data_IF_157766450725
#
_entry.id   IF_157766450725
#
_cell.length_a   1.000
_cell.length_b   1.000
_cell.length_c   1.000
_cell.angle_alpha   90.00
_cell.angle_beta   90.00
_cell.angle_gamma   90.00
#
_symmetry.space_group_name_H-M   'P 1'
#
loop_
_entity.id
_entity.type
_entity.pdbx_description
1 polymer ?
#
# COMPACT_ATOMS: atom_id res chain seq x y z
N UNK A 1 6.68 -27.71 2.32
CA UNK A 1 7.39 -27.41 1.65
C UNK A 1 8.45 -26.98 2.75
N UNK A 2 9.90 -26.81 2.85
CA UNK A 2 10.71 -25.91 3.57
C UNK A 2 10.25 -24.96 3.15
N UNK A 3 10.55 -23.81 3.76
CA UNK A 3 10.98 -22.60 2.99
C UNK A 3 11.39 -21.61 4.13
N UNK A 4 12.77 -20.83 3.79
CA UNK A 4 13.03 -19.92 4.72
C UNK A 4 13.32 -18.76 4.76
N UNK A 5 12.43 -18.65 5.87
CA UNK A 5 11.84 -16.72 6.60
C UNK A 5 12.14 -15.85 7.35
N UNK A 6 11.94 -14.58 7.40
CA UNK A 6 11.94 -13.97 8.91
C UNK A 6 10.63 -13.41 9.59
N UNK A 7 10.94 -13.53 10.95
CA UNK A 7 9.36 -13.87 11.55
C UNK A 7 9.60 -13.30 12.78
N UNK A 8 8.66 -13.18 13.67
CA UNK A 8 8.45 -12.76 14.86
C UNK A 8 7.92 -14.13 15.60
N UNK A 9 8.20 -14.58 16.72
CA UNK A 9 7.59 -15.41 17.45
C UNK A 9 7.06 -15.04 19.01
N UNK A 10 6.77 -13.37 19.09
CA UNK A 10 5.89 -12.95 20.04
C UNK A 10 6.09 -11.45 19.74
N UNK A 11 5.33 -10.63 19.68
CA UNK A 11 5.16 -9.41 19.93
C UNK A 11 6.38 -8.11 20.82
N UNK A 12 7.16 -8.91 21.42
CA UNK A 12 8.45 -8.10 22.14
C UNK A 12 9.54 -8.31 21.85
N UNK A 13 9.65 -9.80 20.55
CA UNK A 13 10.86 -10.22 19.79
C UNK A 13 11.31 -9.90 18.82
N UNK A 14 12.47 -9.58 18.55
CA UNK A 14 12.94 -8.92 17.17
C UNK A 14 12.49 -10.35 15.99
N UNK A 15 12.30 -9.76 14.70
CA UNK A 15 12.37 -10.52 13.48
C UNK A 15 13.80 -11.51 13.62
N UNK A 16 13.80 -12.54 13.52
CA UNK A 16 14.73 -14.09 13.39
C UNK A 16 14.73 -15.02 12.03
N UNK A 17 15.17 -15.00 11.71
CA UNK A 17 15.83 -16.95 10.78
C UNK A 17 14.42 -17.66 11.29
N UNK A 18 13.74 -17.92 10.28
CA UNK A 18 12.70 -19.44 10.36
C UNK A 18 13.08 -20.08 9.61
N UNK A 19 12.29 -21.27 9.66
CA UNK A 19 12.40 -22.31 8.93
C UNK A 19 10.51 -22.81 8.96
N UNK A 20 9.69 -22.05 7.78
CA UNK A 20 8.27 -22.69 7.45
C UNK A 20 8.09 -23.73 6.79
N UNK A 21 6.37 -24.05 7.00
CA UNK A 21 5.85 -24.86 5.94
C UNK A 21 5.09 -23.93 5.12
N UNK A 22 5.58 -24.40 3.85
CA UNK A 22 4.55 -24.06 2.50
C UNK A 22 3.90 -25.31 2.09
N UNK A 23 2.55 -25.00 1.79
CA UNK A 23 1.54 -26.10 0.87
C UNK A 23 2.19 -26.41 0.02
N UNK A 24 2.01 -27.36 -0.68
CA UNK A 24 1.95 -27.85 -2.00
C UNK A 24 1.33 -26.96 -3.03
N UNK A 25 1.16 -26.63 -4.00
CA UNK A 25 0.48 -25.86 -5.31
C UNK A 25 -0.37 -26.67 -5.55
N UNK A 26 -2.04 -26.12 -5.42
CA UNK A 26 -3.13 -27.30 -5.54
C UNK A 26 -3.43 -26.68 -7.25
N UNK A 27 -4.82 -27.39 -7.66
CA UNK A 27 -5.11 -26.82 -9.05
C UNK A 27 -5.17 -25.62 -9.43
N UNK A 28 -5.03 -25.03 -8.93
CA UNK A 28 -5.48 -23.31 -9.25
C UNK A 28 -4.46 -22.42 -8.65
N UNK A 29 -3.28 -23.28 -8.03
CA UNK A 29 -2.35 -22.61 -7.50
C UNK A 29 -0.93 -22.05 -8.04
N UNK A 30 -0.29 -20.96 -8.02
CA UNK A 30 0.86 -20.64 -9.07
C UNK A 30 1.97 -20.15 -7.47
N UNK A 31 2.75 -20.99 -7.55
CA UNK A 31 4.15 -20.82 -7.06
C UNK A 31 5.16 -19.80 -7.20
N UNK A 32 5.60 -18.61 -6.31
CA UNK A 32 6.27 -17.22 -6.83
C UNK A 32 7.18 -17.52 -5.92
N UNK A 33 8.68 -17.59 -6.44
CA UNK A 33 9.84 -17.85 -5.39
C UNK A 33 9.87 -15.99 -5.91
N UNK A 34 10.22 -14.90 -4.72
CA UNK A 34 10.51 -14.21 -4.26
C UNK A 34 11.52 -13.36 -4.47
N UNK A 35 11.95 -12.68 -4.95
CA UNK A 35 13.06 -11.73 -5.22
C UNK A 35 13.11 -10.37 -4.37
N UNK A 36 11.83 -9.46 -4.56
CA UNK A 36 11.41 -8.36 -3.30
C UNK A 36 10.43 -8.22 -2.61
N UNK A 37 10.77 -7.63 -1.66
CA UNK A 37 9.22 -7.56 -0.42
C UNK A 37 9.56 -6.23 -0.39
N UNK A 38 8.79 -5.31 -0.27
CA UNK A 38 7.98 -4.27 0.40
C UNK A 38 8.17 -3.69 1.80
N UNK A 39 8.38 -3.40 2.79
CA UNK A 39 8.61 -2.70 4.13
C UNK A 39 7.56 -1.60 3.88
N UNK A 40 6.68 -1.69 5.19
CA UNK A 40 5.44 -1.33 5.54
C UNK A 40 4.88 -1.05 7.38
N UNK A 41 4.46 0.20 7.37
CA UNK A 41 4.32 0.22 8.90
C UNK A 41 3.19 -1.06 9.30
N UNK A 42 2.56 -1.33 8.37
CA UNK A 42 1.28 -2.05 8.58
C UNK A 42 2.58 -3.52 9.08
N UNK A 43 3.77 -3.76 8.32
CA UNK A 43 4.12 -4.64 8.91
C UNK A 43 4.79 -4.84 10.39
N UNK A 44 5.36 -3.97 10.56
CA UNK A 44 5.60 -3.41 11.99
C UNK A 44 4.66 -3.05 12.94
N UNK A 45 3.55 -2.67 12.91
CA UNK A 45 2.51 -2.29 14.10
C UNK A 45 1.88 -3.81 13.96
N UNK A 46 1.69 -4.86 13.37
CA UNK A 46 1.34 -6.49 13.03
C UNK A 46 2.48 -7.20 13.86
N UNK A 47 3.50 -6.75 13.49
CA UNK A 47 4.58 -7.43 14.25
C UNK A 47 4.56 -7.84 15.59
N UNK A 48 4.31 -6.32 16.30
CA UNK A 48 4.21 -5.82 17.52
C UNK A 48 2.70 -6.08 18.22
N UNK A 49 1.93 -6.65 17.33
CA UNK A 49 0.05 -6.63 17.88
C UNK A 49 -0.04 -5.25 18.21
N UNK A 50 0.59 -3.96 17.44
CA UNK A 50 -0.12 -3.13 17.96
C UNK A 50 -1.65 -2.86 17.25
N UNK A 51 -1.94 -3.55 17.05
CA UNK A 51 -3.70 -3.70 16.31
C UNK A 51 -4.52 -5.01 16.40
N UNK A 52 -3.98 -5.31 17.75
CA UNK A 52 -4.82 -6.53 18.44
C UNK A 52 -4.78 -7.86 17.44
N UNK A 53 -4.34 -9.29 17.79
CA UNK A 53 -4.95 -10.31 17.02
C UNK A 53 -4.28 -10.57 15.98
N UNK A 54 -3.07 -10.39 16.15
CA UNK A 54 -1.31 -11.36 15.82
C UNK A 54 -1.69 -13.00 16.12
N UNK A 55 -1.14 -13.32 14.95
CA UNK A 55 -1.02 -14.78 15.14
C UNK A 55 0.71 -15.27 15.27
N UNK A 56 0.70 -15.75 16.01
CA UNK A 56 2.71 -16.21 15.78
C UNK A 56 2.79 -17.79 15.21
N UNK A 57 4.02 -18.05 14.71
CA UNK A 57 5.14 -17.30 14.21
C UNK A 57 4.26 -16.43 13.26
N UNK A 58 4.71 -15.04 13.23
CA UNK A 58 4.53 -14.12 12.16
C UNK A 58 5.10 -13.77 11.10
N UNK A 59 4.93 -13.71 9.57
CA UNK A 59 6.22 -13.71 8.92
C UNK A 59 5.24 -12.27 8.02
N UNK A 60 5.74 -11.20 8.26
CA UNK A 60 5.17 -10.01 7.44
C UNK A 60 5.44 -10.07 6.24
N UNK A 61 5.08 -8.93 5.26
CA UNK A 61 5.55 -9.17 3.83
C UNK A 61 3.88 -8.95 2.40
N UNK A 62 3.76 -7.84 2.16
CA UNK A 62 2.35 -8.15 1.41
C UNK A 62 2.74 -7.25 0.34
N UNK A 63 3.52 -6.96 -0.20
CA UNK A 63 4.30 -6.00 -1.40
C UNK A 63 5.48 -7.09 -1.95
N UNK A 64 4.88 -8.13 -2.55
CA UNK A 64 5.58 -9.75 -3.12
C UNK A 64 5.61 -9.09 -5.02
N UNK A 65 7.16 -8.82 -5.02
CA UNK A 65 7.48 -9.44 -6.12
C UNK A 65 8.15 -10.23 -6.48
N UNK A 66 8.13 -11.05 -7.51
CA UNK A 66 9.01 -11.94 -8.05
C UNK A 66 8.44 -13.09 -9.42
N UNK A 67 9.09 -14.11 -9.58
CA UNK A 67 8.66 -15.40 -10.76
C UNK A 67 8.16 -16.36 -10.20
N UNK A 68 7.35 -17.08 -11.05
CA UNK A 68 6.64 -18.06 -11.46
C UNK A 68 7.55 -19.35 -11.21
N UNK A 69 7.86 -20.34 -10.08
CA UNK A 69 8.46 -21.32 -10.23
C UNK A 69 7.48 -22.31 -10.31
N UNK A 70 6.20 -22.41 -10.08
CA UNK A 70 5.49 -23.67 -10.60
C UNK A 70 4.02 -23.40 -10.54
N UNK A 71 3.21 -24.38 -11.50
CA UNK A 71 2.06 -23.51 -11.91
C UNK A 71 1.13 -25.11 -11.43
N UNK A 72 -0.38 -24.91 -10.99
CA UNK A 72 -0.96 -25.90 -10.93
C UNK A 72 -1.62 -26.39 -11.97
N UNK A 73 -2.51 -27.46 -12.30
CA UNK A 73 -2.80 -27.88 -14.05
C UNK A 73 -4.20 -27.25 -14.34
N UNK A 74 -4.90 -26.49 -13.45
CA UNK A 74 -5.95 -25.68 -13.77
C UNK A 74 -5.76 -24.39 -13.85
N UNK A 75 -4.90 -24.08 -13.94
CA UNK A 75 -3.65 -22.21 -14.26
C UNK A 75 -3.40 -22.36 -15.22
N UNK A 76 -4.22 -21.10 -16.08
CA UNK A 76 -4.68 -20.72 -17.33
C UNK A 76 -3.20 -19.08 -17.48
N UNK A 77 -3.38 -18.67 -17.08
CA UNK A 77 -2.96 -17.26 -17.29
C UNK A 77 -1.66 -17.11 -16.95
N UNK A 78 -0.88 -18.12 -16.00
CA UNK A 78 0.51 -17.98 -15.89
C UNK A 78 1.52 -18.90 -16.23
N UNK A 79 2.87 -18.86 -16.27
CA UNK A 79 3.75 -19.67 -16.71
C UNK A 79 5.01 -20.02 -15.72
N UNK A 80 5.38 -20.69 -15.94
CA UNK A 80 6.74 -20.44 -15.23
C UNK A 80 7.94 -19.52 -15.86
N UNK A 81 8.59 -18.44 -15.06
CA UNK A 81 9.68 -17.55 -15.20
C UNK A 81 8.83 -16.69 -15.66
N UNK A 82 7.24 -16.26 -15.59
CA UNK A 82 6.37 -15.08 -15.47
C UNK A 82 7.04 -14.13 -14.33
N UNK A 83 7.32 -13.12 -14.48
CA UNK A 83 7.21 -11.59 -13.40
C UNK A 83 5.45 -11.47 -12.92
N UNK A 84 5.58 -11.43 -11.88
CA UNK A 84 4.38 -11.44 -10.61
C UNK A 84 4.38 -10.98 -10.11
N UNK A 85 3.22 -10.28 -8.81
CA UNK A 85 3.02 -10.01 -7.74
C UNK A 85 2.28 -10.07 -6.94
N UNK A 86 2.37 -10.31 -6.03
CA UNK A 86 1.24 -10.14 -4.35
C UNK A 86 0.71 -9.49 -3.60
N UNK A 87 0.01 -8.39 -3.81
CA UNK A 87 -0.68 -7.25 -2.78
C UNK A 87 -0.83 -7.72 -1.39
N UNK A 88 -1.51 -6.80 -0.81
CA UNK A 88 -2.62 -6.73 0.09
C UNK A 88 -2.98 -8.41 1.35
N UNK A 89 -3.87 -9.11 -0.06
CA UNK A 89 -4.71 -9.80 0.14
C UNK A 89 -4.43 -11.00 -1.25
N UNK A 90 -4.69 -12.60 -0.33
CA UNK A 90 -4.15 -13.36 -1.16
C UNK A 90 -6.04 -14.91 -1.36
N UNK A 91 -6.94 -13.84 -0.70
CA UNK A 91 -7.99 -14.73 -0.92
C UNK A 91 -9.33 -13.31 0.01
N UNK A 92 -10.54 -14.04 -0.74
CA UNK A 92 -11.74 -13.91 -0.59
C UNK A 92 -12.88 -14.89 -0.75
N UNK A 93 -14.38 -14.57 -0.45
CA UNK A 93 -15.00 -15.44 -0.78
C UNK A 93 -15.25 -15.81 -2.03
N UNK A 94 -15.55 -14.54 -2.98
CA UNK A 94 -15.49 -14.78 -4.43
C UNK A 94 -16.91 -14.72 -4.50
N UNK A 95 -17.70 -14.67 -4.46
CA UNK A 95 -19.30 -14.85 -4.22
C UNK A 95 -19.85 -13.75 -3.90
N UNK A 96 -19.88 -12.99 -2.82
CA UNK A 96 -21.08 -11.72 -2.11
C UNK A 96 -20.66 -10.45 -3.69
N UNK A 97 -21.76 -9.77 -3.07
CA UNK A 97 -21.86 -8.47 -3.83
C UNK A 97 -20.20 -7.73 -4.00
N UNK A 98 -19.82 -7.16 -3.46
CA UNK A 98 -18.39 -6.45 -3.35
C UNK A 98 -17.20 -7.45 -3.80
N UNK A 99 -17.18 -9.04 -3.84
CA UNK A 99 -16.67 -9.71 -4.83
C UNK A 99 -17.01 -10.13 -5.71
N UNK A 100 -18.05 -9.61 -6.38
CA UNK A 100 -18.95 -9.61 -7.69
C UNK A 100 -18.53 -8.39 -8.45
N UNK A 101 -18.28 -7.43 -7.62
CA UNK A 101 -18.05 -5.51 -8.00
C UNK A 101 -16.85 -5.85 -8.53
N UNK A 102 -15.63 -6.85 -7.99
CA UNK A 102 -14.24 -6.90 -8.07
C UNK A 102 -13.91 -5.82 -6.96
N UNK A 103 -14.30 -5.54 -5.88
CA UNK A 103 -14.10 -5.09 -4.16
C UNK A 103 -13.87 -6.14 -3.18
N UNK A 104 -13.04 -6.72 -3.54
CA UNK A 104 -12.48 -8.00 -2.97
C UNK A 104 -11.98 -7.65 -1.34
N UNK A 105 -11.22 -5.95 -1.18
CA UNK A 105 -10.88 -5.61 0.02
C UNK A 105 -12.64 -5.72 0.73
N UNK A 106 -13.57 -5.49 0.63
CA UNK A 106 -14.58 -5.00 1.18
C UNK A 106 -15.40 -6.35 0.94
N UNK A 107 -14.84 -7.64 0.95
CA UNK A 107 -15.14 -9.09 0.97
C UNK A 107 -16.24 -9.03 1.94
N UNK A 108 -17.53 -9.19 1.77
CA UNK A 108 -18.49 -9.42 3.26
C UNK A 108 -18.71 -10.51 4.36
N UNK A 109 -17.66 -11.40 3.46
CA UNK A 109 -17.16 -12.55 4.23
C UNK A 109 -16.02 -12.23 4.95
N UNK A 110 -15.41 -11.13 4.85
CA UNK A 110 -14.05 -11.02 5.30
C UNK A 110 -12.87 -11.51 4.43
N UNK A 111 -11.92 -10.40 3.73
CA UNK A 111 -10.73 -10.98 3.04
C UNK A 111 -9.45 -11.59 3.44
N UNK A 112 -8.76 -12.57 2.73
CA UNK A 112 -7.59 -12.74 3.13
C UNK A 112 -6.49 -12.35 3.07
N UNK A 113 -5.87 -11.26 4.29
CA UNK A 113 -4.42 -10.71 4.60
C UNK A 113 -3.53 -11.64 3.57
N UNK A 114 -2.30 -10.89 3.24
CA UNK A 114 -1.03 -12.09 2.39
C UNK A 114 -0.69 -12.76 3.90
N UNK A 115 -0.28 -11.74 4.76
CA UNK A 115 -0.04 -12.52 6.09
C UNK A 115 -0.56 -12.18 6.79
N UNK A 116 -1.30 -12.72 8.11
CA UNK A 116 -1.79 -12.83 9.76
C UNK A 116 -3.33 -13.10 9.24
N UNK A 117 -3.64 -13.61 7.88
CA UNK A 117 -4.57 -13.73 7.28
C UNK A 117 -5.31 -15.12 7.81
N UNK A 118 -6.61 -15.76 8.69
CA UNK A 118 -6.98 -16.54 8.95
C UNK A 118 -7.31 -17.80 8.29
N UNK A 119 -6.86 -19.01 8.08
CA UNK A 119 -7.08 -19.92 7.25
C UNK A 119 -7.15 -21.32 8.05
N UNK A 120 -7.58 -22.60 6.92
CA UNK A 120 -7.99 -23.58 7.40
C UNK A 120 -6.96 -24.28 7.20
N UNK A 121 -5.49 -24.21 6.68
CA UNK A 121 -4.55 -25.14 6.53
C UNK A 121 -3.29 -24.71 7.48
N UNK A 122 -2.28 -25.59 8.26
CA UNK A 122 -1.46 -25.57 9.16
C UNK A 122 -0.43 -24.07 8.23
N UNK A 123 0.13 -23.02 9.06
CA UNK A 123 0.15 -22.63 10.84
C UNK A 123 -1.46 -22.45 11.34
N UNK A 124 -2.45 -22.41 10.75
CA UNK A 124 -4.19 -21.67 10.73
C UNK A 124 -3.70 -20.57 10.33
N UNK A 125 -2.71 -19.79 9.83
CA UNK A 125 -2.85 -18.22 9.09
C UNK A 125 -2.05 -18.09 8.12
N UNK A 126 -1.69 -17.04 6.96
CA UNK A 126 -0.64 -17.31 5.91
C UNK A 126 0.09 -16.65 6.80
N UNK A 127 1.36 -16.05 5.74
CA UNK A 127 2.42 -16.14 6.29
C UNK A 127 3.18 -15.10 5.00
N UNK A 128 3.56 -13.93 5.27
CA UNK A 128 3.65 -13.43 4.42
C UNK A 128 5.52 -13.24 3.17
N UNK A 129 5.58 -12.25 2.51
CA UNK A 129 6.64 -12.26 1.90
C UNK A 129 8.30 -12.18 2.30
N UNK A 130 8.41 -12.18 3.66
CA UNK A 130 9.35 -11.78 4.14
C UNK A 130 9.76 -13.29 4.32
N UNK A 131 10.12 -13.80 3.26
CA UNK A 131 10.39 -15.57 3.11
C UNK A 131 10.97 -16.12 1.31
N UNK A 132 11.38 -16.76 1.10
CA UNK A 132 11.93 -17.18 -0.15
C UNK A 132 10.88 -17.59 -1.36
N UNK A 133 9.57 -17.76 -0.92
CA UNK A 133 8.37 -18.19 -1.79
C UNK A 133 7.37 -18.17 -1.40
N UNK A 134 6.19 -17.64 -1.98
CA UNK A 134 4.84 -18.05 -1.50
C UNK A 134 3.94 -18.93 -2.56
N UNK A 135 3.34 -19.37 -2.29
CA UNK A 135 1.82 -20.17 -2.98
C UNK A 135 0.53 -19.48 -2.89
N UNK A 136 -0.22 -18.79 -3.84
CA UNK A 136 -1.29 -18.37 -3.78
C UNK A 136 -1.77 -18.57 -4.54
N UNK A 137 -3.59 -18.74 -4.92
CA UNK A 137 -4.37 -18.83 -5.59
C UNK A 137 -4.41 -17.79 -7.18
N UNK A 138 -4.55 -18.34 -8.09
CA UNK A 138 -4.06 -17.52 -9.58
C UNK A 138 -5.00 -16.52 -9.50
N UNK A 139 -5.93 -16.54 -8.88
CA UNK A 139 -6.94 -15.21 -8.76
C UNK A 139 -6.26 -13.90 -8.26
N UNK A 140 -5.62 -14.11 -7.04
CA UNK A 140 -4.92 -13.35 -6.15
C UNK A 140 -3.38 -12.97 -6.81
N UNK A 141 -2.87 -13.87 -8.11
CA UNK A 141 -1.40 -13.04 -8.34
C UNK A 141 -1.79 -11.82 -9.53
N UNK A 142 -1.16 -10.86 -9.69
CA UNK A 142 -0.77 -9.44 -10.82
C UNK A 142 0.39 -10.06 -11.80
N UNK A 143 0.50 -9.28 -12.71
CA UNK A 143 1.17 -9.07 -13.97
C UNK A 143 2.04 -8.28 -13.79
N UNK A 144 3.05 -8.38 -13.93
CA UNK A 144 4.32 -7.38 -13.86
C UNK A 144 4.93 -6.98 -15.17
N UNK A 145 4.24 -5.54 -15.51
CA UNK A 145 4.55 -5.54 -16.90
C UNK A 145 6.28 -4.41 -17.02
N UNK A 146 6.59 -3.91 -15.78
CA UNK A 146 8.10 -3.17 -15.70
C UNK A 146 9.06 -3.80 -16.05
N UNK A 147 10.16 -3.00 -16.51
CA UNK A 147 11.43 -3.78 -16.98
C UNK A 147 11.75 -4.45 -15.73
N UNK A 148 13.07 -5.02 -16.14
CA UNK A 148 13.29 -5.93 -15.17
C UNK A 148 14.35 -5.09 -14.04
N UNK A 149 14.75 -4.33 -14.19
CA UNK A 149 15.73 -3.22 -13.59
C UNK A 149 14.56 -2.43 -12.63
N UNK A 150 13.52 -2.24 -12.52
CA UNK A 150 12.64 -1.40 -11.97
C UNK A 150 11.60 -2.33 -10.99
N UNK A 151 11.93 -3.70 -10.91
CA UNK A 151 11.27 -5.02 -10.50
C UNK A 151 11.24 -4.59 -8.37
N UNK A 152 12.39 -4.10 -8.19
CA UNK A 152 12.66 -3.90 -6.56
C UNK A 152 11.07 -2.14 -6.19
N UNK A 153 11.37 -1.61 -7.43
CA UNK A 153 10.93 0.19 -7.20
C UNK A 153 9.32 -0.52 -7.39
N UNK A 154 8.98 -1.81 -8.14
CA UNK A 154 7.81 -1.96 -8.01
C UNK A 154 7.20 -2.55 -7.16
N UNK A 155 7.78 -2.89 -5.99
CA UNK A 155 7.15 -4.02 -5.12
C UNK A 155 6.02 -2.97 -3.87
N UNK A 156 6.80 -1.86 -3.94
CA UNK A 156 5.63 -0.79 -3.45
C UNK A 156 4.67 -0.70 -3.75
N UNK A 157 4.18 -0.84 -4.95
CA UNK A 157 2.72 -0.02 -5.84
C UNK A 157 1.53 -1.06 -5.39
N UNK A 158 2.11 -2.32 -4.79
CA UNK A 158 1.14 -3.61 -4.31
C UNK A 158 0.65 -3.33 -3.47
N UNK A 159 0.75 -1.99 -2.59
CA UNK A 159 0.28 -1.29 -1.40
C UNK A 159 0.10 0.11 -1.61
N UNK A 160 1.20 0.58 -1.38
CA UNK A 160 1.07 2.42 -0.82
C UNK A 160 0.68 2.92 -2.58
N UNK A 161 0.89 1.73 -4.02
CA UNK A 161 0.25 2.48 -5.24
C UNK A 161 -1.29 2.42 -4.96
N UNK A 162 -1.46 1.06 -4.87
CA UNK A 162 -3.42 1.22 -5.14
C UNK A 162 -3.80 1.41 -3.76
N UNK A 163 -3.16 1.60 -2.46
CA UNK A 163 -3.74 2.74 -1.86
C UNK A 163 -3.97 4.34 -2.29
N UNK A 164 -2.96 4.67 -2.87
CA UNK A 164 -3.30 5.85 -3.04
C UNK A 164 -3.81 5.86 -4.86
N UNK A 165 -4.03 5.34 -5.67
CA UNK A 165 -4.70 5.08 -7.09
C UNK A 165 -5.84 5.06 -6.96
N UNK A 166 -6.66 3.88 -6.02
CA UNK A 166 -8.14 3.41 -5.73
C UNK A 166 -8.81 4.64 -5.92
N UNK A 167 -8.84 5.76 -4.59
CA UNK A 167 -9.69 7.13 -4.20
C UNK A 167 -9.08 7.80 -5.39
N UNK A 168 -7.74 8.19 -5.57
CA UNK A 168 -7.89 8.87 -7.01
C UNK A 168 -8.98 8.56 -8.22
N UNK A 169 -8.54 7.31 -8.54
CA UNK A 169 -9.38 6.85 -9.30
C UNK A 169 -10.97 7.29 -9.38
N UNK A 170 -11.03 6.61 -8.07
CA UNK A 170 -12.79 6.65 -7.55
C UNK A 170 -13.64 8.09 -7.73
N UNK A 171 -12.80 9.15 -6.91
CA UNK A 171 -12.97 10.41 -7.15
C UNK A 171 -12.41 11.10 -8.52
N UNK A 172 -12.76 10.60 -9.30
CA UNK A 172 -11.96 11.00 -11.27
C UNK A 172 -11.24 12.30 -11.11
N UNK A 173 -9.74 12.14 -10.02
CA UNK A 173 -8.56 12.74 -10.31
C UNK A 173 -8.38 12.64 -11.78
N UNK A 174 -8.01 14.00 -12.25
CA UNK A 174 -7.34 14.30 -13.85
C UNK A 174 -7.68 15.69 -14.38
N UNK A 175 -7.34 15.36 -15.56
CA UNK A 175 -7.44 17.01 -16.26
C UNK A 175 -8.42 17.55 -15.31
N UNK A 176 -8.72 19.28 -15.12
CA UNK A 176 -9.38 20.46 -14.74
C UNK A 176 -9.74 20.05 -13.23
N UNK A 177 -9.41 18.90 -12.61
CA UNK A 177 -9.29 18.96 -11.33
C UNK A 177 -8.27 19.26 -10.37
N UNK A 178 -8.57 20.12 -9.23
CA UNK A 178 -7.35 20.27 -8.08
C UNK A 178 -7.48 19.05 -7.21
N UNK A 179 -6.43 18.66 -6.90
CA UNK A 179 -6.34 17.23 -6.12
C UNK A 179 -4.71 17.54 -5.34
N UNK A 180 -5.02 17.44 -3.91
CA UNK A 180 -4.66 17.98 -2.60
C UNK A 180 -4.08 16.36 -2.57
N UNK A 181 -2.46 16.37 -2.11
CA UNK A 181 -2.10 15.58 -1.49
C UNK A 181 -1.49 15.54 0.10
N UNK A 182 -2.05 15.21 1.07
CA UNK A 182 -1.88 15.39 2.56
C UNK A 182 -0.69 14.26 3.31
N UNK A 183 0.62 14.83 3.38
CA UNK A 183 1.76 14.31 4.07
C UNK A 183 2.71 13.31 2.72
N UNK A 184 4.10 13.94 3.22
CA UNK A 184 4.77 13.34 1.87
C UNK A 184 5.81 12.35 2.73
N UNK A 185 5.29 10.95 2.31
CA UNK A 185 5.51 10.06 2.61
C UNK A 185 5.95 8.76 1.93
N UNK A 186 5.37 7.45 2.21
CA UNK A 186 5.74 6.49 1.58
C UNK A 186 4.32 6.28 1.04
N UNK A 187 3.11 6.58 1.62
CA UNK A 187 1.75 6.73 0.86
C UNK A 187 2.30 7.93 -0.19
N UNK A 188 2.25 9.64 0.03
CA UNK A 188 1.91 10.70 0.04
C UNK A 188 3.48 10.78 -1.39
N UNK A 189 4.01 10.15 -1.71
CA UNK A 189 5.25 10.03 -2.72
C UNK A 189 4.06 9.78 -3.96
N UNK A 190 3.99 8.37 -3.93
CA UNK A 190 2.93 7.99 -4.88
C UNK A 190 1.92 8.44 -5.49
N UNK A 191 0.84 9.22 -3.87
CA UNK A 191 -0.27 10.09 -3.97
C UNK A 191 0.24 10.93 -5.27
N UNK A 192 1.19 11.84 -5.51
CA UNK A 192 1.89 12.71 -5.42
C UNK A 192 2.01 12.19 -7.67
N UNK A 193 2.97 11.10 -7.56
CA UNK A 193 2.80 10.91 -8.82
C UNK A 193 1.71 10.23 -9.79
N UNK A 194 0.87 9.38 -8.83
CA UNK A 194 -0.42 9.21 -9.24
C UNK A 194 -1.51 9.97 -9.94
N UNK A 195 -1.50 11.26 -9.05
CA UNK A 195 -2.48 12.46 -9.46
C UNK A 195 -1.82 13.05 -10.60
N UNK A 196 -0.99 13.34 -10.54
CA UNK A 196 0.41 14.11 -11.75
C UNK A 196 0.18 13.19 -13.08
N UNK A 197 0.28 12.29 -12.97
CA UNK A 197 0.23 11.13 -13.97
C UNK A 197 -1.47 11.25 -14.60
N UNK A 198 -2.09 11.28 -13.57
CA UNK A 198 -3.40 11.35 -14.06
C UNK A 198 -4.01 12.66 -15.02
N UNK A 199 -2.75 14.20 -14.76
CA UNK A 199 -3.42 14.94 -15.14
C UNK A 199 -4.21 16.12 -14.07
N UNK A 200 -4.03 15.71 -13.23
CA UNK A 200 -4.32 16.76 -12.15
C UNK A 200 -3.30 17.71 -11.66
N UNK A 201 -4.06 18.44 -11.45
CA UNK A 201 -3.42 19.75 -10.48
C UNK A 201 -3.10 19.41 -9.09
N UNK A 202 -1.62 18.72 -8.90
CA UNK A 202 -1.63 18.39 -8.46
C UNK A 202 -1.05 19.36 -7.18
N UNK A 203 -1.66 19.45 -5.62
CA UNK A 203 -0.70 20.19 -4.76
C UNK A 203 -0.93 18.98 -3.44
N UNK A 204 0.87 19.44 -3.00
CA UNK A 204 1.23 18.30 -1.62
C UNK A 204 1.45 18.96 -0.73
N UNK A 205 0.81 19.01 0.62
CA UNK A 205 0.78 19.63 1.49
C UNK A 205 2.02 18.69 2.70
N UNK A 206 2.44 19.82 2.94
CA UNK A 206 3.88 19.48 4.10
C UNK A 206 3.89 20.09 5.39
N UNK A 207 4.18 19.87 6.18
CA UNK A 207 4.90 20.45 7.61
C UNK A 207 6.07 21.38 7.47
N UNK A 208 6.84 20.77 6.62
CA UNK A 208 8.60 21.38 6.56
C UNK A 208 8.86 21.84 5.13
N UNK A 209 8.98 22.91 5.08
CA UNK A 209 9.79 23.48 3.73
C UNK A 209 10.96 22.66 3.22
N UNK A 210 11.78 21.87 4.13
CA UNK A 210 12.75 21.35 3.53
C UNK A 210 12.00 19.68 2.42
N UNK A 211 11.19 19.51 2.29
CA UNK A 211 10.47 18.82 1.58
C UNK A 211 9.65 19.26 0.44
N UNK A 212 10.04 20.74 0.32
CA UNK A 212 8.98 21.63 -1.18
C UNK A 212 9.98 20.78 -2.22
N UNK A 213 10.99 20.64 -2.05
CA UNK A 213 11.75 20.56 -3.49
C UNK A 213 11.57 19.16 -4.01
N UNK A 214 11.74 18.17 -2.83
CA UNK A 214 11.07 16.93 -3.42
C UNK A 214 10.18 16.71 -3.65
N UNK A 215 8.90 17.40 -3.04
CA UNK A 215 7.45 17.22 -3.68
C UNK A 215 7.13 17.62 -5.13
N UNK A 216 8.03 19.09 -5.53
CA UNK A 216 8.04 19.34 -7.27
C UNK A 216 8.72 18.28 -7.49
N UNK A 217 9.57 17.65 -7.52
CA UNK A 217 10.46 16.48 -8.30
C UNK A 217 9.32 15.17 -8.44
N UNK A 218 8.47 14.84 -7.32
CA UNK A 218 7.52 14.05 -7.54
C UNK A 218 6.35 14.09 -8.49
N UNK A 219 6.43 15.51 -8.83
CA UNK A 219 5.56 15.86 -9.92
C UNK A 219 4.26 16.81 -9.57
N UNK A 220 4.35 17.23 -8.07
CA UNK A 220 3.64 18.17 -7.32
C UNK A 220 3.67 19.30 -8.07
N UNK A 221 2.31 20.18 -8.74
CA UNK A 221 2.74 21.68 -9.39
C UNK A 221 2.74 22.86 -8.45
N UNK A 222 1.78 22.35 -7.27
CA UNK A 222 2.55 23.63 -6.08
C UNK A 222 2.42 22.88 -4.82
N UNK A 223 3.52 23.64 -3.44
CA UNK A 223 3.45 22.84 -2.10
C UNK A 223 3.13 24.19 -0.81
N UNK A 224 2.03 23.46 -0.14
CA UNK A 224 1.77 24.07 0.93
C UNK A 224 2.10 23.63 2.22
N UNK A 225 2.59 24.86 3.07
CA UNK A 225 2.94 24.58 4.26
C UNK A 225 1.99 24.32 5.24
N UNK A 226 1.42 23.59 5.77
CA UNK A 226 0.24 23.32 6.63
C UNK A 226 0.20 23.22 7.68
N UNK A 227 1.14 23.98 7.94
CA UNK A 227 1.61 25.06 9.27
C UNK A 227 1.77 26.64 9.50
N UNK A 228 1.59 26.73 7.87
CA UNK A 228 1.59 28.21 7.69
C UNK A 228 0.03 28.18 7.12
N UNK A 229 -0.63 29.45 8.18
CA UNK A 229 -2.66 29.32 8.28
C UNK A 229 -2.89 30.45 6.71
N UNK A 230 -1.24 31.51 6.64
CA UNK A 230 -1.59 32.54 5.19
C UNK A 230 -1.52 31.46 3.92
N UNK A 231 -0.39 30.23 4.40
CA UNK A 231 -0.73 29.54 2.88
C UNK A 231 -1.70 28.74 2.89
N UNK A 232 -2.31 28.20 4.09
CA UNK A 232 -3.83 27.58 4.06
C UNK A 232 -4.88 28.05 3.16
N UNK A 233 -4.56 29.19 4.09
CA UNK A 233 -6.19 30.22 3.24
C UNK A 233 -6.08 30.70 2.21
N UNK A 234 -4.91 30.70 1.54
CA UNK A 234 -4.86 31.14 -0.34
C UNK A 234 -5.97 29.67 -0.84
N UNK A 235 -5.95 28.79 -0.37
CA UNK A 235 -6.47 27.66 -1.15
C UNK A 235 -7.74 27.20 -0.88
N UNK A 236 -8.50 28.34 0.36
CA UNK A 236 -9.81 28.52 0.93
C UNK A 236 -10.52 27.91 -0.74
N UNK A 237 -11.52 26.72 -0.49
CA UNK A 237 -12.54 26.56 -1.77
C UNK A 237 -12.15 25.73 -3.10
N UNK A 238 -10.84 25.62 -3.10
CA UNK A 238 -10.41 25.26 -4.49
C UNK A 238 -9.90 24.12 -4.32
N UNK A 239 -10.25 22.96 -4.00
CA UNK A 239 -9.79 21.70 -4.19
C UNK A 239 -11.05 20.68 -4.69
N UNK A 240 -10.71 20.11 -5.52
CA UNK A 240 -12.13 19.33 -5.68
C UNK A 240 -11.90 17.74 -4.78
N UNK A 241 -10.81 17.14 -4.78
CA UNK A 241 -10.59 15.95 -4.13
C UNK A 241 -9.21 16.56 -3.26
N UNK A 242 -9.06 16.39 -1.99
CA UNK A 242 -8.03 15.78 -0.80
C UNK A 242 -7.90 14.44 -0.71
N UNK A 243 -6.56 13.52 -0.84
CA UNK A 243 -6.04 12.70 -0.25
C UNK A 243 -5.59 12.48 0.90
N UNK A 244 -5.37 12.30 2.20
CA UNK A 244 -4.86 12.54 3.32
C UNK A 244 -4.32 10.93 3.67
N UNK A 245 -2.97 10.94 3.27
CA UNK A 245 -2.38 9.89 3.98
C UNK A 245 -1.22 9.74 5.12
N UNK A 246 -1.90 10.84 5.87
CA UNK A 246 -1.18 10.84 7.65
C UNK A 246 -2.06 9.93 8.22
N UNK A 247 -1.39 9.11 8.70
CA UNK A 247 -1.54 8.03 9.64
C UNK A 247 -1.67 8.42 11.89
N UNK A 248 -1.44 9.98 11.77
CA UNK A 248 -1.11 10.77 13.02
C UNK A 248 -3.13 11.34 13.05
N UNK A 249 -3.27 11.25 14.58
CA UNK A 249 -4.66 12.17 14.52
C UNK A 249 -4.00 14.19 14.72
N UNK A 250 -5.06 14.86 13.61
CA UNK A 250 -4.56 15.94 13.09
C UNK A 250 -6.33 16.54 13.11
N UNK A 251 -6.40 17.99 12.74
CA UNK A 251 -7.42 18.88 12.46
C UNK A 251 -7.77 18.36 11.10
N UNK A 252 -8.64 17.50 10.62
CA UNK A 252 -9.41 17.64 9.30
C UNK A 252 -10.12 18.78 8.85
N UNK A 253 -10.46 19.85 9.91
CA UNK A 253 -11.03 20.74 9.46
C UNK A 253 -10.27 21.83 8.56
N UNK A 254 -8.95 21.92 8.98
CA UNK A 254 -8.14 22.34 8.75
C UNK A 254 -8.03 22.20 7.04
N UNK A 255 -8.33 20.70 6.24
CA UNK A 255 -8.12 20.70 5.32
C UNK A 255 -9.80 20.60 4.22
N UNK A 256 -10.58 20.36 5.25
CA UNK A 256 -12.11 20.44 4.72
C UNK A 256 -12.46 21.91 4.11
N UNK A 257 -12.00 23.40 4.96
CA UNK A 257 -12.71 23.94 4.32
C UNK A 257 -11.31 24.58 3.26
N UNK A 258 -10.87 23.82 2.35
CA UNK A 258 -10.40 23.85 1.11
C UNK A 258 -10.85 23.42 0.13
N UNK A 259 -12.09 22.54 0.54
CA UNK A 259 -12.50 21.86 -0.45
C UNK A 259 -14.00 22.75 -0.80
N UNK A 260 -13.89 22.30 -2.62
CA UNK A 260 -15.18 23.37 -3.32
C UNK A 260 -16.48 22.88 -2.72
N UNK A 261 -17.59 23.33 -3.10
CA UNK A 261 -18.61 22.59 -3.01
C UNK A 261 -18.55 21.28 -4.03
N UNK A 262 -19.10 20.39 -2.89
CA UNK A 262 -19.30 18.53 -3.38
C UNK A 262 -17.55 18.15 -2.79
N UNK A 263 -16.95 19.16 -2.87
CA UNK A 263 -15.87 18.24 -2.68
C UNK A 263 -15.24 17.34 -1.38
N UNK A 264 -14.44 16.31 -1.69
CA UNK A 264 -13.81 14.73 -0.70
C UNK A 264 -12.54 15.06 0.05
N UNK A 265 -12.75 15.05 1.04
CA UNK A 265 -11.29 14.51 1.74
C UNK A 265 -11.45 13.10 2.18
N UNK A 266 -10.68 12.42 1.43
CA UNK A 266 -10.40 10.78 1.90
C UNK A 266 -9.66 10.79 2.74
N UNK A 267 -9.56 9.88 3.02
CA UNK A 267 -8.62 9.29 4.50
C UNK A 267 -8.00 7.99 4.17
N UNK A 268 -6.98 7.63 4.19
CA UNK A 268 -6.20 6.06 4.01
C UNK A 268 -5.46 6.18 5.09
N UNK A 269 -4.60 6.76 5.69
CA UNK A 269 -4.39 6.27 6.92
C UNK A 269 -4.74 6.28 8.36
N UNK A 270 -5.10 5.38 9.11
CA UNK A 270 -5.06 4.75 10.25
C UNK A 270 -4.87 5.14 11.17
N UNK A 271 -4.67 6.44 12.48
CA UNK A 271 -4.19 7.12 13.51
C UNK A 271 -4.47 5.81 14.07
N UNK A 272 -3.53 6.04 15.15
CA UNK A 272 -3.64 5.25 15.93
C UNK A 272 -4.34 6.20 17.57
N UNK A 273 -4.57 6.94 17.22
CA UNK A 273 -5.85 7.43 18.29
C UNK A 273 -6.99 8.21 17.17
N UNK A 274 -8.24 8.78 17.75
CA UNK A 274 -9.18 9.05 16.58
C UNK A 274 -8.68 10.64 16.54
N UNK A 275 -8.98 10.85 15.14
CA UNK A 275 -9.67 12.43 14.76
C UNK A 275 -10.23 13.23 15.88
N UNK A 276 -10.19 14.40 16.11
CA UNK A 276 -11.14 15.20 16.54
C UNK A 276 -12.45 15.23 15.49
N UNK A 277 -13.53 15.43 16.23
CA UNK A 277 -15.15 15.33 15.36
C UNK A 277 -14.84 16.40 14.51
N UNK A 278 -15.24 16.29 13.59
CA UNK A 278 -15.05 17.40 12.21
C UNK A 278 -16.13 18.27 12.73
N UNK A 279 -16.19 19.80 12.10
CA UNK A 279 -16.90 20.80 12.16
C UNK A 279 -18.33 20.26 11.12
N UNK A 280 -19.49 19.86 11.75
CA UNK A 280 -20.71 19.36 10.96
C UNK A 280 -20.52 20.95 9.53
N UNK A 281 -20.70 22.16 10.19
CA UNK A 281 -21.14 23.68 9.77
C UNK A 281 -20.68 23.19 7.82
N UNK A 282 -19.09 22.96 8.35
CA UNK A 282 -17.96 23.20 7.14
C UNK A 282 -18.76 21.83 6.13
N UNK A 283 -19.13 20.60 6.64
CA UNK A 283 -19.64 20.11 5.34
C UNK A 283 -21.03 20.23 5.13
N UNK A 284 -21.83 20.66 5.85
CA UNK A 284 -23.03 20.93 4.92
C UNK A 284 -23.64 22.35 4.55
N UNK A 285 -22.76 23.55 5.04
CA UNK A 285 -22.85 24.63 3.79
C UNK A 285 -22.09 24.41 2.31
N UNK A 286 -20.95 23.66 2.45
CA UNK A 286 -19.88 23.01 1.40
C UNK A 286 -20.83 22.01 0.52
N UNK A 287 -21.94 20.94 0.65
CA UNK A 287 -22.36 19.50 0.76
C UNK A 287 -20.90 19.00 0.35
N UNK A 288 -19.89 19.01 1.18
CA UNK A 288 -18.52 18.16 1.61
C UNK A 288 -18.62 16.85 2.32
N UNK A 289 -17.82 16.10 1.88
CA UNK A 289 -17.89 14.80 2.14
C UNK A 289 -16.52 14.78 2.75
N UNK A 290 -16.62 13.55 4.00
CA UNK A 290 -14.91 12.78 4.17
C UNK A 290 -15.41 11.65 4.50
N UNK A 291 -14.60 10.63 3.70
CA UNK A 291 -14.49 9.43 3.11
C UNK A 291 -13.32 8.81 3.67
N UNK A 292 -13.47 7.26 3.46
CA UNK A 292 -12.73 6.28 3.82
C UNK A 292 -12.40 5.93 2.58
N UNK A 293 -10.92 4.95 2.25
CA UNK A 293 -10.83 3.63 1.36
C UNK A 293 -9.35 3.08 1.99
N UNK A 294 -9.78 1.86 1.46
CA UNK A 294 -8.83 0.79 1.90
C UNK A 294 -8.25 0.23 0.37
N UNK A 295 -6.79 0.20 0.33
CA UNK A 295 -6.06 -0.54 -0.54
C UNK A 295 -7.31 -0.59 -1.86
N UNK A 296 -7.56 -1.59 -3.05
CA UNK A 296 -8.20 -2.06 -3.93
C UNK A 296 -8.34 -3.21 -3.89
N UNK A 297 -9.46 -3.48 -5.19
CA UNK A 297 -9.44 -4.76 -5.63
C UNK A 297 -8.51 -5.04 -6.66
N UNK A 298 -8.52 -6.47 -6.47
CA UNK A 298 -7.28 -7.28 -7.70
C UNK A 298 -7.29 -6.89 -9.16
N UNK A 299 -8.74 -6.60 -9.84
CA UNK A 299 -8.64 -6.08 -10.74
C UNK A 299 -8.02 -4.64 -10.91
N UNK A 300 -8.60 -3.57 -9.75
CA UNK A 300 -7.95 -2.39 -9.94
C UNK A 300 -6.57 -2.24 -9.72
N UNK A 301 -6.62 -3.30 -8.65
CA UNK A 301 -4.89 -3.08 -8.27
C UNK A 301 -3.64 -3.96 -9.67
N UNK A 302 -4.31 -4.50 -11.00
CA UNK A 302 -4.03 -4.84 -12.00
C UNK A 302 -3.79 -3.56 -12.42
N UNK A 303 -5.32 -3.08 -13.17
CA UNK A 303 -5.33 -1.65 -13.68
C UNK A 303 -4.06 -0.80 -13.29
N UNK A 304 -3.72 -0.38 -11.87
CA UNK A 304 -2.59 0.63 -11.84
C UNK A 304 -1.60 -0.11 -12.04
N UNK A 305 -1.26 -1.29 -11.69
CA UNK A 305 0.30 -1.60 -12.45
C UNK A 305 0.55 -1.61 -13.55
N UNK A 306 -0.70 -1.55 -14.64
CA UNK A 306 -0.46 -1.37 -16.24
C UNK A 306 -0.36 0.28 -16.18
N UNK A 307 -0.95 1.01 -15.37
CA UNK A 307 -1.14 2.25 -15.65
C UNK A 307 0.23 3.08 -15.26
N UNK A 308 0.96 2.18 -13.94
CA UNK A 308 2.11 2.57 -13.79
C UNK A 308 3.81 2.06 -14.73
N UNK A 309 3.13 1.17 -15.55
CA UNK A 309 4.26 0.56 -16.39
C UNK A 309 4.01 1.20 -17.76
N UNK A 310 2.86 1.72 -17.95
CA UNK A 310 2.71 2.57 -19.41
C UNK A 310 3.19 4.32 -18.78
N UNK A 311 3.64 4.59 -17.41
CA UNK A 311 3.73 5.94 -17.54
C UNK A 311 5.29 5.95 -16.85
N UNK A 312 5.76 4.93 -16.53
CA UNK A 312 7.36 4.60 -15.90
C UNK A 312 7.31 4.66 -14.51
N UNK A 313 6.20 4.72 -13.98
CA UNK A 313 5.71 5.05 -12.41
C UNK A 313 6.67 4.13 -11.92
N UNK A 314 7.43 4.22 -10.65
CA UNK A 314 7.72 3.35 -9.63
C UNK A 314 7.97 4.37 -8.08
N UNK A 315 8.17 3.77 -7.50
CA UNK A 315 8.58 3.90 -6.05
C UNK A 315 9.86 4.72 -5.82
N UNK A 316 10.14 5.69 -5.01
CA UNK A 316 11.54 6.28 -4.57
C UNK A 316 12.03 5.36 -3.62
N UNK A 317 12.95 4.30 -3.87
CA UNK A 317 13.08 3.19 -2.17
C UNK A 317 14.62 3.52 -2.50
N UNK A 318 14.65 2.56 -1.02
CA UNK A 318 15.98 1.55 -0.27
C UNK A 318 16.03 0.47 -0.16
N UNK A 319 17.13 -0.08 -0.87
CA UNK A 319 17.27 -1.57 -0.59
C UNK A 319 18.25 -2.14 0.57
N UNK A 320 17.52 -3.01 0.91
CA UNK A 320 18.23 -3.17 2.35
C UNK A 320 18.00 -5.19 2.23
N UNK A 321 19.05 -5.66 2.96
CA UNK A 321 19.08 -7.38 3.32
C UNK A 321 18.00 -7.47 4.41
N UNK A 322 17.80 -8.62 4.28
CA UNK A 322 16.65 -9.00 5.22
C UNK A 322 17.01 -9.18 6.76
N UNK A 323 18.67 -8.96 6.99
CA UNK A 323 19.03 -8.96 8.28
C UNK A 323 18.89 -7.55 8.58
N UNK A 324 18.28 -6.74 8.11
CA UNK A 324 18.63 -5.30 8.37
C UNK A 324 16.91 -4.86 8.78
N UNK A 325 16.16 -5.72 8.74
CA UNK A 325 14.79 -5.33 8.76
C UNK A 325 14.39 -3.92 9.66
N UNK A 326 14.63 -5.10 11.63
CA UNK A 326 14.39 -4.55 12.29
C UNK A 326 15.10 -2.80 12.63
N UNK A 327 16.57 -1.93 11.50
CA UNK A 327 17.05 -1.50 11.34
C UNK A 327 15.85 -0.53 10.60
N UNK A 328 15.59 -0.69 9.83
CA UNK A 328 14.61 -0.17 9.06
C UNK A 328 13.14 0.46 9.29
N UNK A 329 13.16 -0.62 10.22
CA UNK A 329 11.49 -0.37 10.91
C UNK A 329 12.07 0.84 11.95
N UNK A 330 13.15 0.93 12.46
CA UNK A 330 13.31 1.94 13.24
C UNK A 330 14.05 3.42 12.67
N UNK A 331 14.05 2.82 11.51
CA UNK A 331 14.39 4.27 10.34
C UNK A 331 12.97 4.89 10.01
N UNK A 332 12.38 4.23 9.86
CA UNK A 332 10.91 4.32 9.21
C UNK A 332 10.07 4.96 10.06
N UNK A 333 10.32 4.69 11.59
CA UNK A 333 9.68 5.14 12.64
C UNK A 333 9.82 6.47 12.84
N UNK A 334 10.94 6.51 12.84
CA UNK A 334 11.63 8.23 12.60
C UNK A 334 11.63 9.01 11.26
N UNK A 335 11.29 8.85 10.44
CA UNK A 335 10.68 8.92 8.91
C UNK A 335 12.04 9.32 8.24
N UNK A 336 12.99 8.46 8.61
CA UNK A 336 14.43 8.53 7.92
C UNK A 336 14.58 7.75 6.38
N UNK A 337 13.65 7.75 5.93
CA UNK A 337 13.80 7.05 4.17
C UNK A 337 12.90 7.69 3.64
N UNK A 338 13.96 7.64 2.18
CA UNK A 338 13.35 8.80 0.92
C UNK A 338 13.12 7.17 0.19
N UNK A 339 11.78 6.96 -0.18
CA UNK A 339 10.43 7.05 1.18
C UNK A 339 9.80 5.58 1.41
N UNK A 340 10.75 4.49 0.72
CA UNK A 340 10.19 2.98 1.21
C UNK A 340 11.67 2.56 0.94
N UNK A 341 11.26 1.41 1.67
CA UNK A 341 12.57 0.45 1.91
C UNK A 341 11.87 -1.25 1.05
N UNK A 342 12.98 -1.74 0.42
CA UNK A 342 12.64 -2.68 -0.06
C UNK A 342 14.12 -4.22 0.08
N UNK A 343 13.17 -5.18 0.61
CA UNK A 343 13.97 -6.38 0.83
C UNK A 343 14.79 -7.17 -0.09
N UNK A 344 16.15 -6.92 -0.59
CA UNK A 344 16.46 -8.35 -1.69
C UNK A 344 16.09 -9.51 -0.88
N UNK A 345 15.32 -10.37 -1.43
CA UNK A 345 15.03 -11.63 -0.56
C UNK A 345 16.14 -12.71 -1.51
N UNK A 346 17.00 -12.10 -2.03
CA UNK A 346 18.33 -13.36 -2.27
C UNK A 346 18.88 -13.25 -1.07
N UNK A 347 19.25 -12.01 0.04
CA UNK A 347 19.79 -12.53 1.00
C UNK A 347 19.12 -13.41 1.99
N UNK A 348 17.94 -13.89 2.01
CA UNK A 348 17.96 -15.22 2.98
C UNK A 348 18.48 -16.08 2.80
N UNK A 349 19.65 -16.34 1.61
CA UNK A 349 19.74 -17.55 1.75
C UNK A 349 21.70 -17.42 1.60
N UNK A 350 22.06 -16.12 2.38
CA UNK A 350 23.33 -15.46 2.74
C UNK A 350 23.60 -16.03 4.32
#
# INVERSE_FOLDING_TARGET
MTTKAYGALASDKPLEPLDIQRRQPGPHDVQIDIAYCGVWHSDLHTVRSEWAGTLYPCVPGHEIVGHVSAVGNEVSGFKVGDTVGVGCLVGSCQHCASCGEGLEQFCENGFVGTYNGKTGDAPGHTLGGYSQRIVVNDRFVLKIHHPEEQLAAVAPLLCAGITTYSPLRHWGAGPGKKVGIVGIGGLGHMGIKLAHAMGAHTVAFTTSESKRQDAMQLGADEVVISKNPDDMAKHAGSFDFILNTVASSHDLDAYTRLLKRDGTLCLVGVPEHAHPSPNVAQLIFGRRSIAGSLIGGIAETQEMLDFCAEHGIVADIEMIPMQKIDEAYDRMQRSDVKYRFVIDNASLGR
#
